data_IF_282383630004
#
_entry.id   IF_282383630004
#
_cell.length_a   1.000
_cell.length_b   1.000
_cell.length_c   1.000
_cell.angle_alpha   90.00
_cell.angle_beta   90.00
_cell.angle_gamma   90.00
#
_symmetry.space_group_name_H-M   'P 1'
#
loop_
_entity.id
_entity.type
_entity.pdbx_description
1 polymer ?
#
# COMPACT_ATOMS: atom_id res chain seq x y z
N UNK A 1 2.15 -18.85 -13.14
CA UNK A 1 1.17 -18.03 -12.71
C UNK A 1 0.83 -17.51 -11.45
N UNK A 2 2.15 -17.01 -11.11
CA UNK A 2 2.45 -16.74 -9.30
C UNK A 2 1.85 -15.17 -9.34
N UNK A 3 0.79 -15.01 -9.83
CA UNK A 3 0.10 -13.71 -9.40
C UNK A 3 -0.43 -13.32 -7.96
N UNK A 4 -0.93 -14.66 -7.32
CA UNK A 4 -1.04 -14.32 -5.92
C UNK A 4 -0.32 -14.10 -4.88
N UNK A 5 1.33 -14.51 -5.23
CA UNK A 5 2.26 -14.33 -4.02
C UNK A 5 3.34 -13.47 -3.94
N UNK A 6 2.71 -12.21 -4.45
CA UNK A 6 3.08 -10.75 -3.96
C UNK A 6 2.59 -10.05 -3.01
N UNK A 7 2.47 -10.23 -1.55
CA UNK A 7 1.59 -9.57 -0.74
C UNK A 7 1.98 -8.10 -0.49
N UNK A 8 3.06 -8.11 -0.46
CA UNK A 8 3.90 -6.63 -1.24
C UNK A 8 3.24 -5.73 -2.15
N UNK A 9 3.23 -6.37 -3.25
CA UNK A 9 2.51 -5.49 -4.58
C UNK A 9 0.70 -5.78 -4.36
N UNK A 10 0.17 -6.18 -3.29
CA UNK A 10 -0.90 -6.26 -3.39
C UNK A 10 -1.27 -4.65 -1.90
N UNK A 11 -0.15 -4.52 -0.98
CA UNK A 11 -0.16 -3.77 -0.18
C UNK A 11 0.08 -2.08 -0.65
N UNK A 12 1.01 -2.46 -1.72
CA UNK A 12 1.45 -1.00 -2.58
C UNK A 12 0.00 -0.63 -3.32
N UNK A 13 -0.58 -1.49 -4.06
CA UNK A 13 -1.99 -1.10 -5.01
C UNK A 13 -2.76 -0.19 -3.99
N UNK A 14 -2.51 -1.30 -2.73
CA UNK A 14 -4.09 -0.78 -1.95
C UNK A 14 -3.47 1.13 -0.96
N UNK A 15 -2.04 0.94 -0.70
CA UNK A 15 -1.23 2.02 -1.02
C UNK A 15 -1.83 3.36 -2.00
N UNK A 16 -1.82 3.37 -3.08
CA UNK A 16 -1.50 4.20 -4.48
C UNK A 16 -3.43 4.40 -4.44
N UNK A 17 -4.18 3.50 -4.17
CA UNK A 17 -5.53 3.85 -4.36
C UNK A 17 -5.89 4.75 -2.84
N UNK A 18 -5.12 4.88 -1.88
CA UNK A 18 -5.60 5.64 -0.58
C UNK A 18 -4.88 6.82 -1.38
N UNK A 19 -3.83 7.08 -1.85
CA UNK A 19 -3.29 8.28 -2.21
C UNK A 19 -3.76 8.61 -3.32
N UNK A 20 -4.52 8.12 -4.12
CA UNK A 20 -5.55 8.66 -5.41
C UNK A 20 -6.81 9.17 -4.61
N UNK A 21 -7.52 8.86 -3.52
CA UNK A 21 -8.19 9.43 -2.65
C UNK A 21 -8.04 10.69 -2.51
N UNK A 22 -6.63 10.93 -2.05
CA UNK A 22 -6.32 12.43 -1.04
C UNK A 22 -6.26 13.26 -1.92
N UNK A 23 -5.68 12.70 -3.15
CA UNK A 23 -5.03 13.73 -4.31
C UNK A 23 -6.81 14.37 -4.69
N UNK A 24 -7.89 13.90 -4.63
CA UNK A 24 -9.40 13.98 -4.81
C UNK A 24 -10.24 14.69 -3.60
N UNK A 25 -9.22 14.98 -2.27
CA UNK A 25 -9.45 15.61 -1.22
C UNK A 25 -10.23 14.46 -0.43
N UNK A 26 -9.65 13.75 -0.28
CA UNK A 26 -10.42 13.21 0.90
C UNK A 26 -9.36 13.03 2.36
N UNK A 27 -10.00 13.71 3.15
CA UNK A 27 -9.04 13.32 4.71
C UNK A 27 -9.09 12.05 5.41
N UNK A 28 -7.78 11.32 4.87
CA UNK A 28 -7.04 10.17 5.13
C UNK A 28 -6.18 10.58 6.05
N UNK A 29 -6.35 10.00 7.54
CA UNK A 29 -5.25 10.22 8.69
C UNK A 29 -4.03 9.66 8.23
N UNK A 30 -3.34 10.51 8.21
CA UNK A 30 -1.44 10.43 8.02
C UNK A 30 -0.98 9.15 8.72
N UNK A 31 -1.58 8.67 10.27
CA UNK A 31 -1.09 7.20 10.61
C UNK A 31 -1.38 6.11 9.55
N UNK A 32 -2.87 6.15 9.45
CA UNK A 32 -3.14 4.93 8.27
C UNK A 32 -2.10 4.70 6.71
N UNK A 33 -2.02 5.57 6.75
CA UNK A 33 -1.32 6.17 5.37
C UNK A 33 0.14 5.60 5.45
N UNK A 34 1.15 6.19 6.60
CA UNK A 34 2.13 5.46 6.94
C UNK A 34 2.54 3.99 7.27
N UNK A 35 1.33 3.22 8.26
CA UNK A 35 1.52 1.83 8.45
C UNK A 35 1.26 1.25 7.29
N UNK A 36 0.17 1.24 6.00
CA UNK A 36 -0.17 0.90 4.66
C UNK A 36 1.28 0.68 4.27
N UNK A 37 2.08 1.81 4.00
CA UNK A 37 3.50 2.25 3.37
C UNK A 37 4.53 1.48 3.59
N UNK A 38 4.44 1.68 5.24
CA UNK A 38 5.63 0.63 6.04
C UNK A 38 5.31 -0.78 5.55
N UNK A 39 4.10 -1.25 5.48
CA UNK A 39 3.67 -2.36 5.58
C UNK A 39 3.92 -2.93 4.17
N UNK A 40 3.51 -2.19 3.01
CA UNK A 40 4.08 -2.67 1.85
C UNK A 40 5.60 -2.82 2.00
N UNK A 41 6.25 -1.38 2.20
CA UNK A 41 8.01 -1.40 1.83
C UNK A 41 8.78 -3.34 2.57
N UNK A 42 8.26 -3.53 4.04
CA UNK A 42 8.55 -4.56 4.30
C UNK A 42 8.47 -5.71 3.63
N UNK A 43 7.19 -6.45 3.34
CA UNK A 43 6.68 -6.95 2.78
C UNK A 43 7.33 -7.38 0.98
N UNK A 44 7.76 -5.78 0.66
CA UNK A 44 8.51 -6.14 -0.89
C UNK A 44 9.28 -6.23 -0.84
N UNK A 45 10.47 -5.36 0.10
CA UNK A 45 11.97 -6.43 0.45
C UNK A 45 11.87 -7.43 0.76
N UNK A 46 10.89 -7.99 1.55
CA UNK A 46 11.13 -9.24 1.23
C UNK A 46 10.92 -10.36 0.01
N UNK A 47 10.58 -9.77 -0.97
CA UNK A 47 10.31 -10.34 -2.23
C UNK A 47 8.93 -11.10 -1.95
N UNK A 48 7.75 -11.04 -0.81
CA UNK A 48 6.83 -11.82 -0.67
C UNK A 48 5.80 -10.75 -0.80
#
# INVERSE_FOLDING_TARGET
MRVINNIGFILLAVYLVLVAFIALGALIPSAVIGIVALAAAVFILIGR
#
